data_IF_291215427990
#
_entry.id   IF_291215427990
#
_cell.length_a   1.000
_cell.length_b   1.000
_cell.length_c   1.000
_cell.angle_alpha   90.00
_cell.angle_beta   90.00
_cell.angle_gamma   90.00
#
_symmetry.space_group_name_H-M   'P 1'
#
loop_
_entity.id
_entity.type
_entity.pdbx_description
1 polymer ?
#
# COMPACT_ATOMS: atom_id res chain seq x y z
N UNK A 1 1.50 0.02 35.84
CA UNK A 1 0.83 0.85 34.32
C UNK A 1 0.46 -0.80 33.47
N UNK A 2 -0.86 -1.43 32.85
CA UNK A 2 -0.76 -2.06 31.96
C UNK A 2 0.30 -1.99 30.41
N UNK A 3 0.24 -2.96 29.47
CA UNK A 3 1.11 -2.97 28.80
C UNK A 3 0.14 -2.94 27.62
N UNK A 4 -0.33 -1.95 27.17
CA UNK A 4 -0.99 -1.68 25.89
C UNK A 4 -0.40 -2.82 24.36
N UNK A 5 -0.80 -3.74 23.92
CA UNK A 5 -0.63 -4.51 22.69
C UNK A 5 -1.22 -3.68 21.87
N UNK A 6 -0.84 -3.73 20.74
CA UNK A 6 -0.89 -2.89 19.23
C UNK A 6 -0.54 -3.57 17.99
N UNK A 7 -1.33 -4.28 17.09
CA UNK A 7 -0.73 -4.90 16.27
C UNK A 7 -1.64 -3.94 14.75
N UNK A 8 -0.62 -4.37 14.34
CA UNK A 8 -0.67 -3.27 12.57
C UNK A 8 -1.52 -5.15 11.88
N UNK A 9 -2.59 -4.68 11.75
CA UNK A 9 -3.25 -5.85 10.32
C UNK A 9 -3.06 -5.11 9.11
N UNK A 10 -2.41 -5.52 8.25
CA UNK A 10 -2.19 -4.96 6.71
C UNK A 10 -2.97 -5.90 5.48
N UNK A 11 -3.51 -6.64 6.19
CA UNK A 11 -4.14 -7.58 5.32
C UNK A 11 -3.26 -8.78 4.46
N UNK A 12 -1.66 -8.48 4.88
CA UNK A 12 -0.95 -9.30 4.78
C UNK A 12 -0.86 -11.15 5.62
N UNK A 13 -0.17 -11.63 4.79
CA UNK A 13 0.26 -12.90 5.39
C UNK A 13 0.99 -12.63 7.14
N UNK A 14 2.11 -12.26 6.97
CA UNK A 14 3.13 -11.87 7.96
C UNK A 14 2.31 -10.64 9.40
N UNK A 15 1.31 -9.65 8.92
CA UNK A 15 0.72 -9.19 9.95
C UNK A 15 -0.57 -9.95 10.38
N UNK A 16 -0.84 -10.63 9.58
CA UNK A 16 -2.17 -11.63 10.37
C UNK A 16 -1.39 -12.64 11.18
N UNK A 17 0.07 -13.32 10.58
CA UNK A 17 0.56 -13.91 11.79
C UNK A 17 0.43 -13.16 12.75
N UNK A 18 1.07 -12.09 13.17
CA UNK A 18 1.31 -11.50 14.54
C UNK A 18 -0.53 -11.61 15.23
N UNK A 19 -1.11 -11.28 14.86
CA UNK A 19 -2.97 -10.95 15.08
C UNK A 19 -2.94 -12.61 15.92
N UNK A 20 -3.00 -13.31 14.89
CA UNK A 20 -3.11 -14.78 15.40
C UNK A 20 -2.07 -15.47 16.29
N UNK A 21 -0.89 -14.88 16.37
CA UNK A 21 -0.03 -15.27 17.49
C UNK A 21 -0.39 -14.68 18.93
N UNK A 22 -0.88 -13.38 18.92
CA UNK A 22 -1.33 -12.94 20.03
C UNK A 22 -2.51 -13.46 20.36
N UNK A 23 -3.40 -14.03 19.50
CA UNK A 23 -4.58 -14.65 19.82
C UNK A 23 -4.00 -16.28 20.72
N UNK A 24 -3.52 -16.83 20.25
CA UNK A 24 -2.79 -18.08 20.62
C UNK A 24 -2.38 -18.32 22.02
N UNK A 25 -1.56 -16.71 22.13
CA UNK A 25 -0.85 -16.42 23.29
C UNK A 25 -1.61 -16.19 24.39
N UNK A 26 -3.21 -15.92 23.94
CA UNK A 26 -4.01 -15.40 25.16
C UNK A 26 -3.87 -13.89 25.66
N UNK A 27 -3.36 -12.90 24.80
CA UNK A 27 -2.73 -11.80 24.67
C UNK A 27 -4.15 -10.71 24.39
N UNK A 28 -4.24 -10.08 25.62
CA UNK A 28 -5.71 -8.85 24.87
C UNK A 28 -4.54 -7.51 23.82
N UNK A 29 -5.02 -7.25 23.46
CA UNK A 29 -4.37 -6.26 21.87
C UNK A 29 -5.59 -5.85 21.19
N UNK A 30 -4.79 -4.60 20.71
CA UNK A 30 -5.97 -3.99 19.42
C UNK A 30 -5.34 -4.22 18.58
N UNK A 31 -6.18 -4.36 17.10
CA UNK A 31 -5.83 -4.84 15.92
C UNK A 31 -6.13 -3.48 15.24
N UNK A 32 -5.31 -2.96 14.88
CA UNK A 32 -5.30 -1.65 13.93
C UNK A 32 -5.01 -1.93 12.61
N UNK A 33 -5.74 -0.99 11.18
CA UNK A 33 -5.12 -0.77 9.83
C UNK A 33 -5.11 0.68 9.72
N UNK A 34 -4.32 1.33 9.17
CA UNK A 34 -3.81 2.06 8.00
C UNK A 34 -4.06 2.26 6.51
N UNK A 35 -5.37 2.42 6.45
CA UNK A 35 -6.48 2.11 5.35
C UNK A 35 -5.35 3.73 4.14
N UNK A 36 -4.81 3.45 3.16
CA UNK A 36 -3.96 3.53 2.43
C UNK A 36 -4.92 4.91 1.14
N UNK A 37 -6.45 4.30 1.14
CA UNK A 37 -6.93 4.60 0.12
C UNK A 37 -7.04 3.95 -1.19
N UNK A 38 -5.74 3.20 -1.24
CA UNK A 38 -5.70 2.78 -2.75
C UNK A 38 -5.47 0.69 -2.70
N UNK A 39 -6.07 0.56 -1.32
CA UNK A 39 -6.50 -0.85 -0.81
C UNK A 39 -7.04 -2.14 -2.04
N UNK A 40 -6.74 -2.73 -2.05
CA UNK A 40 -8.11 -3.67 -2.74
C UNK A 40 -9.19 -4.22 -1.85
N UNK A 41 -9.93 -4.32 -2.70
CA UNK A 41 -11.45 -4.57 -2.16
C UNK A 41 -11.52 -5.85 -1.12
N UNK A 42 -10.72 -7.03 -1.83
CA UNK A 42 -10.34 -8.04 -1.21
C UNK A 42 -9.46 -7.93 0.38
N UNK A 43 -8.83 -6.55 0.59
CA UNK A 43 -7.99 -6.21 2.01
C UNK A 43 -9.23 -5.70 2.64
N UNK A 44 -9.89 -5.56 2.29
CA UNK A 44 -11.23 -4.91 3.04
C UNK A 44 -12.04 -5.73 3.33
N UNK A 45 -12.73 -7.15 2.57
CA UNK A 45 -12.83 -8.02 2.94
C UNK A 45 -12.49 -9.07 3.72
N UNK A 46 -11.22 -9.32 3.79
CA UNK A 46 -10.11 -10.00 4.65
C UNK A 46 -10.06 -9.07 6.20
N UNK A 47 -10.18 -8.21 6.31
CA UNK A 47 -10.34 -7.19 7.51
C UNK A 47 -11.25 -7.17 8.30
N UNK A 48 -12.76 -7.47 7.65
CA UNK A 48 -14.10 -7.70 8.46
C UNK A 48 -13.77 -9.49 8.77
N UNK A 49 -13.51 -10.14 7.43
CA UNK A 49 -13.41 -12.09 7.57
C UNK A 49 -12.19 -12.35 9.30
N UNK A 50 -11.68 -11.48 9.29
CA UNK A 50 -10.78 -12.16 10.36
C UNK A 50 -10.92 -12.02 11.68
N UNK A 51 -11.80 -11.24 12.15
CA UNK A 51 -12.25 -11.37 13.75
C UNK A 51 -13.49 -12.48 13.80
N UNK A 52 -14.27 -12.38 12.36
CA UNK A 52 -15.69 -13.08 12.41
C UNK A 52 -14.99 -14.74 12.43
N UNK A 53 -13.74 -14.94 11.71
CA UNK A 53 -13.41 -16.44 11.69
C UNK A 53 -12.42 -16.71 13.31
N UNK A 54 -11.87 -15.98 13.86
CA UNK A 54 -10.94 -16.28 15.29
C UNK A 54 -11.89 -15.52 16.28
N UNK A 55 -12.17 -14.85 16.46
CA UNK A 55 -13.48 -14.35 17.57
C UNK A 55 -12.51 -13.77 18.09
N UNK A 56 -11.36 -13.06 17.38
CA UNK A 56 -10.51 -12.01 18.20
C UNK A 56 -10.73 -10.49 17.65
N UNK A 57 -10.41 -9.30 18.18
CA UNK A 57 -10.14 -8.26 18.39
C UNK A 57 -10.69 -7.70 16.88
N UNK A 58 -11.66 -6.66 15.99
CA UNK A 58 -11.96 -6.27 15.66
C UNK A 58 -11.05 -5.06 15.01
N UNK A 59 -10.96 -5.15 13.71
CA UNK A 59 -9.57 -4.37 12.94
C UNK A 59 -10.39 -3.12 13.28
N UNK A 60 -9.33 -2.21 13.76
CA UNK A 60 -10.00 -0.27 13.83
C UNK A 60 -8.91 0.37 12.74
N UNK A 61 -9.80 0.60 12.00
CA UNK A 61 -9.20 1.93 11.40
C UNK A 61 -9.03 2.95 10.92
N UNK A 62 -8.28 3.52 10.79
CA UNK A 62 -7.25 4.85 10.81
C UNK A 62 -7.17 5.51 9.10
N UNK A 63 -7.15 6.13 9.11
CA UNK A 63 -6.84 6.93 8.02
C UNK A 63 -6.28 8.51 7.69
N UNK A 64 -5.19 8.65 6.75
CA UNK A 64 -4.82 10.39 7.19
C UNK A 64 -5.91 11.07 6.01
N UNK A 65 -5.92 12.13 6.55
CA UNK A 65 -6.34 14.00 6.19
C UNK A 65 -5.58 14.80 5.38
N UNK A 66 -5.66 14.74 4.29
CA UNK A 66 -4.69 16.16 3.89
C UNK A 66 -5.36 17.36 3.37
N UNK A 67 -6.86 17.47 4.10
CA UNK A 67 -7.42 18.77 3.50
C UNK A 67 -6.56 20.42 3.75
N UNK A 68 -5.82 20.01 5.20
CA UNK A 68 -5.46 20.93 5.01
C UNK A 68 -4.02 21.83 4.79
N UNK A 69 -3.55 20.43 4.15
CA UNK A 69 -2.17 19.96 2.74
C UNK A 69 -2.40 20.99 1.68
N UNK A 70 -3.45 20.32 1.39
CA UNK A 70 -4.37 20.68 -0.16
C UNK A 70 -4.86 22.27 0.03
N UNK A 71 -5.30 22.92 1.06
CA UNK A 71 -5.46 23.94 1.09
C UNK A 71 -4.27 25.23 1.08
N UNK A 72 -3.30 24.83 1.85
CA UNK A 72 -2.02 25.30 1.96
C UNK A 72 -1.23 25.54 -0.08
N UNK A 73 -1.52 23.85 -0.26
CA UNK A 73 -0.95 24.14 -1.48
C UNK A 73 -1.50 24.73 -2.54
N UNK A 74 -3.46 25.07 -2.40
CA UNK A 74 -3.83 25.96 -2.90
C UNK A 74 -3.52 27.47 -2.90
N UNK A 75 -2.75 27.30 -1.70
CA UNK A 75 -2.45 29.43 -1.64
C UNK A 75 -0.97 29.35 -2.23
N UNK A 76 -0.04 27.99 -1.77
CA UNK A 76 0.95 28.35 -3.60
C UNK A 76 0.63 28.18 -4.57
N UNK A 77 0.01 27.69 -4.98
CA UNK A 77 -1.09 27.59 -6.62
C UNK A 77 -0.91 28.95 -7.31
N UNK A 78 -2.06 29.93 -6.10
CA UNK A 78 -2.80 31.15 -6.58
C UNK A 78 -1.35 31.65 -6.94
N UNK A 79 -0.73 32.21 -5.30
CA UNK A 79 0.45 33.13 -5.23
C UNK A 79 1.85 32.91 -5.70
N UNK A 80 2.40 31.61 -5.93
CA UNK A 80 3.85 31.20 -5.75
C UNK A 80 3.69 31.07 -7.78
N UNK A 81 2.95 30.39 -8.26
CA UNK A 81 3.17 29.62 -9.23
C UNK A 81 3.22 31.11 -10.10
N UNK A 82 2.12 32.10 -10.15
CA UNK A 82 2.06 33.39 -10.81
C UNK A 82 3.62 33.74 -10.57
N UNK A 83 4.46 34.15 -9.45
CA UNK A 83 5.76 34.58 -9.33
C UNK A 83 6.20 33.78 -10.00
N UNK A 84 6.54 32.72 -10.26
CA UNK A 84 7.35 31.62 -11.25
C UNK A 84 6.66 31.79 -12.54
N UNK A 85 6.04 32.40 -13.38
CA UNK A 85 5.41 32.88 -14.64
C UNK A 85 4.82 31.61 -14.91
N UNK A 86 3.92 30.82 -14.45
CA UNK A 86 3.04 29.63 -15.00
C UNK A 86 1.71 30.33 -15.47
N UNK A 87 1.69 29.70 -16.85
CA UNK A 87 0.35 29.96 -17.17
C UNK A 87 -0.82 30.37 -16.49
N UNK A 88 -1.88 31.68 -16.72
CA UNK A 88 -2.74 31.72 -15.99
C UNK A 88 -4.00 30.87 -16.36
N UNK A 89 -3.64 30.30 -17.25
CA UNK A 89 -4.90 28.79 -17.50
C UNK A 89 -4.68 27.23 -16.58
N UNK A 90 -3.59 27.47 -16.78
CA UNK A 90 -2.47 26.23 -16.27
C UNK A 90 -3.09 26.32 -14.51
N UNK A 91 -2.80 27.88 -14.04
CA UNK A 91 -3.13 28.21 -12.63
C UNK A 91 -4.55 28.01 -12.23
N UNK A 92 -5.21 28.35 -12.97
CA UNK A 92 -6.95 28.18 -12.90
C UNK A 92 -7.54 26.62 -13.11
N UNK A 93 -7.30 25.81 -14.24
CA UNK A 93 -7.30 24.99 -13.85
C UNK A 93 -7.03 23.87 -13.29
N UNK A 94 -5.16 24.02 -12.37
CA UNK A 94 -5.00 23.36 -10.65
C UNK A 94 -5.61 24.13 -9.84
N UNK A 95 -6.37 24.81 -10.13
CA UNK A 95 -7.43 25.45 -8.40
C UNK A 95 -8.27 24.61 -8.83
N UNK A 96 -9.17 24.67 -10.17
CA UNK A 96 -10.58 23.88 -10.00
C UNK A 96 -10.33 22.58 -9.74
N UNK A 97 -9.10 22.00 -9.93
CA UNK A 97 -8.62 20.53 -9.79
C UNK A 97 -8.17 19.64 -8.19
N UNK A 98 -7.71 21.18 -7.77
CA UNK A 98 -7.03 20.16 -6.54
C UNK A 98 -7.76 20.43 -5.21
N UNK A 99 -8.75 19.98 -5.17
CA UNK A 99 -9.76 19.39 -3.94
C UNK A 99 -9.33 18.23 -3.10
N UNK A 100 -9.59 18.46 -1.93
CA UNK A 100 -10.30 17.07 -1.66
C UNK A 100 -10.93 15.74 -2.12
N UNK A 101 -10.47 14.96 -2.24
CA UNK A 101 -11.38 13.79 -2.85
C UNK A 101 -11.57 12.64 -2.18
N UNK A 102 -11.42 12.85 -0.20
CA UNK A 102 -12.07 11.62 0.06
C UNK A 102 -11.00 10.31 0.07
N UNK A 103 -10.33 10.53 -0.96
CA UNK A 103 -9.55 9.19 -1.09
C UNK A 103 -7.71 9.71 -0.79
N UNK A 104 -7.22 9.15 0.63
CA UNK A 104 -5.79 9.86 1.37
C UNK A 104 -5.19 9.25 -0.13
N UNK A 105 -4.78 8.46 -0.61
CA UNK A 105 -4.09 8.31 -1.54
C UNK A 105 -3.98 8.91 -2.62
N UNK A 106 -4.80 9.40 -3.28
CA UNK A 106 -5.31 10.39 -4.56
C UNK A 106 -4.73 11.99 -3.91
N UNK A 107 -5.17 12.07 -2.83
CA UNK A 107 -5.23 13.55 -1.82
C UNK A 107 -3.98 13.55 -1.76
N UNK A 108 -2.86 12.74 -0.83
CA UNK A 108 -1.68 12.86 -0.94
C UNK A 108 -0.82 12.89 -2.22
N UNK A 109 -1.21 12.49 -3.36
CA UNK A 109 -0.49 12.30 -4.95
C UNK A 109 -1.22 14.05 -5.39
N UNK A 110 -2.27 14.36 -4.97
CA UNK A 110 -2.33 16.02 -5.47
C UNK A 110 -1.56 17.08 -4.54
N UNK A 111 -1.57 16.86 -3.49
CA UNK A 111 -0.88 17.75 -2.91
C UNK A 111 0.44 17.59 -2.85
N UNK A 112 1.12 16.54 -3.05
CA UNK A 112 2.46 16.41 -3.60
C UNK A 112 3.07 16.54 -5.18
N UNK A 113 2.11 16.68 -5.56
CA UNK A 113 1.68 16.99 -7.27
C UNK A 113 2.61 15.57 -7.69
N UNK A 114 2.72 14.43 -7.42
CA UNK A 114 3.23 13.47 -8.08
C UNK A 114 2.96 12.30 -7.29
N UNK A 115 2.97 11.04 -8.03
CA UNK A 115 3.16 10.15 -7.34
C UNK A 115 3.92 8.96 -6.15
N UNK A 116 4.35 8.43 -5.00
CA UNK A 116 5.34 7.94 -4.75
C UNK A 116 5.61 6.60 -5.57
N UNK A 117 7.33 6.64 -5.02
CA UNK A 117 8.11 5.74 -5.88
C UNK A 117 9.11 4.74 -4.81
N UNK A 118 9.39 4.14 -5.50
CA UNK A 118 10.52 2.85 -4.83
C UNK A 118 11.64 3.39 -3.85
N UNK A 119 12.04 4.73 -4.45
CA UNK A 119 13.10 5.53 -3.79
C UNK A 119 12.45 6.84 -3.10
N UNK A 120 11.26 7.48 -3.53
CA UNK A 120 10.67 8.40 -2.49
C UNK A 120 9.05 7.65 -1.52
N UNK A 121 9.20 7.00 -0.85
CA UNK A 121 8.19 6.12 -0.69
C UNK A 121 7.38 7.13 0.55
N UNK A 122 6.89 8.45 0.27
CA UNK A 122 6.22 8.82 1.47
C UNK A 122 4.92 8.63 1.39
N UNK A 123 4.44 7.68 1.04
CA UNK A 123 2.85 6.94 0.88
C UNK A 123 3.13 5.67 2.76
N UNK A 124 3.95 5.53 2.62
CA UNK A 124 4.81 4.93 4.14
C UNK A 124 4.63 5.53 4.85
N UNK A 125 5.08 7.01 5.17
CA UNK A 125 5.07 7.80 6.23
C UNK A 125 3.70 8.31 6.44
N UNK A 126 3.37 9.32 4.66
CA UNK A 126 2.28 9.91 4.97
C UNK A 126 0.76 9.15 5.56
N UNK A 127 0.73 7.57 4.61
CA UNK A 127 -0.72 7.06 4.76
C UNK A 127 -0.57 5.94 5.87
N UNK A 128 0.45 5.68 6.57
CA UNK A 128 0.81 4.65 7.41
C UNK A 128 1.40 5.11 8.35
N UNK A 129 2.33 5.60 8.42
CA UNK A 129 3.19 5.85 9.92
C UNK A 129 2.22 6.80 10.60
N UNK A 130 2.06 8.38 9.88
CA UNK A 130 1.80 9.26 10.55
C UNK A 130 0.22 8.80 11.18
N UNK A 131 -0.79 8.38 10.14
CA UNK A 131 -2.00 8.13 10.77
C UNK A 131 -2.25 7.42 12.18
N UNK A 132 -1.06 6.60 12.30
CA UNK A 132 -0.79 5.53 13.54
C UNK A 132 -0.48 5.88 14.53
N UNK A 133 0.48 6.95 14.18
CA UNK A 133 1.57 7.90 15.44
C UNK A 133 0.10 8.59 16.20
N UNK A 134 -0.29 9.33 14.79
CA UNK A 134 -1.14 10.58 15.85
C UNK A 134 -2.46 9.79 16.24
N UNK A 135 -3.05 8.61 15.73
CA UNK A 135 -4.33 8.63 15.99
C UNK A 135 -4.19 7.18 16.48
N UNK A 136 -3.76 6.56 16.88
CA UNK A 136 -3.49 5.51 17.51
C UNK A 136 -2.15 5.72 18.67
N UNK A 137 -0.55 5.57 18.53
CA UNK A 137 0.06 5.26 18.98
C UNK A 137 0.50 6.77 20.31
N UNK A 138 0.08 7.79 19.66
CA UNK A 138 -0.14 9.18 20.98
C UNK A 138 -1.28 8.82 22.16
N UNK A 139 -2.31 8.45 21.70
CA UNK A 139 -3.70 8.21 22.55
C UNK A 139 -3.34 7.38 23.39
N UNK A 140 -2.56 5.93 22.73
CA UNK A 140 -2.12 4.84 23.88
C UNK A 140 -1.29 4.93 24.86
N UNK A 141 -0.19 6.11 24.81
CA UNK A 141 0.76 6.49 25.46
C UNK A 141 0.22 7.38 26.47
N UNK A 142 -0.52 8.17 26.11
CA UNK A 142 -0.86 9.46 27.18
C UNK A 142 -1.78 7.91 28.31
N UNK A 143 -2.32 7.05 28.02
CA UNK A 143 -2.46 6.00 28.53
C UNK A 143 -1.66 4.87 29.58
N UNK A 144 -0.35 4.98 28.89
CA UNK A 144 0.47 4.04 29.54
C UNK A 144 1.82 3.60 28.93
N UNK A 145 2.04 2.01 28.67
CA UNK A 145 3.21 1.86 27.86
C UNK A 145 2.40 0.92 26.97
N UNK A 146 3.19 1.44 25.80
CA UNK A 146 2.69 0.73 24.50
C UNK A 146 3.43 -0.30 23.78
N UNK A 147 3.08 -1.40 23.11
CA UNK A 147 4.12 -2.15 22.84
C UNK A 147 3.53 -2.71 21.30
N UNK A 148 3.91 -2.14 20.12
CA UNK A 148 3.87 -2.18 18.87
C UNK A 148 4.75 -3.38 18.65
N UNK A 149 3.36 -4.81 18.03
CA UNK A 149 3.79 -5.70 17.37
C UNK A 149 3.81 -5.34 15.71
N UNK A 150 5.20 -6.20 15.00
CA UNK A 150 5.44 -6.10 13.33
C UNK A 150 5.61 -7.04 13.11
N UNK A 151 4.86 -7.60 11.45
CA UNK A 151 5.03 -9.03 11.42
C UNK A 151 5.80 -8.38 9.53
N UNK A 152 6.98 -8.85 10.41
CA UNK A 152 8.46 -7.94 10.00
C UNK A 152 9.64 -9.44 9.80
N UNK A 153 9.61 -9.97 8.41
CA UNK A 153 10.32 -11.29 8.45
C UNK A 153 12.17 -10.98 8.02
N UNK A 154 13.25 -11.23 8.20
CA UNK A 154 14.41 -11.47 7.96
C UNK A 154 14.48 -11.78 6.35
N UNK A 155 14.07 -13.15 6.04
CA UNK A 155 13.81 -13.03 4.72
C UNK A 155 13.21 -12.55 3.42
N UNK A 156 12.46 -11.72 3.85
CA UNK A 156 11.92 -10.92 2.65
C UNK A 156 13.06 -9.80 1.93
N UNK A 157 13.76 -8.99 2.68
CA UNK A 157 15.34 -8.44 2.54
C UNK A 157 16.51 -8.36 3.57
N UNK A 158 17.64 -7.61 2.49
CA UNK A 158 18.65 -7.84 3.77
C UNK A 158 18.20 -6.62 4.24
N UNK A 159 17.85 -5.08 4.00
CA UNK A 159 17.62 -4.84 5.72
C UNK A 159 16.64 -4.47 6.30
N UNK A 160 15.73 -6.11 6.48
CA UNK A 160 14.74 -6.35 7.40
C UNK A 160 15.77 -7.46 8.71
N UNK A 161 16.75 -8.12 7.75
CA UNK A 161 17.39 -8.80 8.49
C UNK A 161 18.22 -8.62 9.28
N UNK A 162 18.76 -7.16 9.33
CA UNK A 162 19.30 -6.55 9.69
C UNK A 162 18.39 -5.57 11.13
N UNK A 163 17.35 -5.64 11.15
CA UNK A 163 16.57 -5.47 12.30
C UNK A 163 16.30 -6.50 13.43
N UNK A 164 16.81 -5.19 14.43
CA UNK A 164 16.74 -5.82 15.97
C UNK A 164 15.33 -6.67 16.16
N UNK A 165 15.41 -7.70 16.78
CA UNK A 165 13.98 -8.35 17.48
C UNK A 165 13.26 -7.77 18.41
N UNK A 166 13.81 -6.43 19.13
CA UNK A 166 13.29 -5.58 20.22
C UNK A 166 14.18 -3.99 19.87
N UNK A 167 13.39 -3.09 19.81
CA UNK A 167 13.59 -2.10 20.07
C UNK A 167 12.48 -1.31 20.63
N UNK A 168 12.73 0.32 21.63
CA UNK A 168 12.77 1.05 21.22
C UNK A 168 12.58 2.18 20.32
N UNK A 169 11.49 3.12 19.83
CA UNK A 169 11.36 3.68 18.99
C UNK A 169 11.79 5.60 19.69
N UNK A 170 11.65 6.34 19.21
CA UNK A 170 11.94 8.03 19.27
C UNK A 170 10.27 8.54 19.89
N UNK A 171 9.18 7.96 19.64
CA UNK A 171 8.25 8.47 19.86
C UNK A 171 7.73 7.48 21.26
N UNK A 172 8.77 6.61 21.85
CA UNK A 172 8.56 5.40 23.52
C UNK A 172 7.59 4.81 22.65
N UNK A 173 7.40 4.22 22.06
CA UNK A 173 6.65 3.40 21.55
C UNK A 173 8.03 2.08 21.59
N UNK A 174 7.59 0.55 22.22
CA UNK A 174 8.43 -0.25 22.35
C UNK A 174 7.45 -1.52 20.95
N UNK A 175 8.50 -1.89 19.87
CA UNK A 175 9.04 -2.16 18.71
C UNK A 175 8.87 -3.61 19.11
N UNK A 176 8.41 -4.47 18.98
CA UNK A 176 8.73 -6.00 18.81
C UNK A 176 7.96 -7.04 17.59
N UNK A 177 9.31 -7.66 16.74
CA UNK A 177 9.47 -8.36 15.68
C UNK A 177 9.01 -9.97 16.19
N UNK A 178 8.14 -10.65 16.56
CA UNK A 178 7.94 -11.72 17.10
C UNK A 178 8.56 -12.78 15.74
N UNK A 179 7.78 -12.32 14.81
CA UNK A 179 7.92 -13.32 13.33
C UNK A 179 9.53 -12.90 12.67
N UNK A 180 10.61 -12.58 13.41
CA UNK A 180 11.67 -11.80 12.38
C UNK A 180 12.32 -13.15 12.28
N UNK A 181 12.56 -14.16 12.27
CA UNK A 181 13.16 -15.44 12.32
C UNK A 181 12.34 -16.52 11.86
N UNK A 182 11.18 -16.35 11.50
CA UNK A 182 10.22 -16.85 10.94
C UNK A 182 9.95 -17.19 9.71
N UNK A 183 10.67 -18.65 8.92
CA UNK A 183 10.03 -18.46 7.09
C UNK A 183 8.75 -18.03 6.95
N UNK A 184 8.29 -18.04 5.78
CA UNK A 184 6.80 -18.42 5.09
C UNK A 184 5.75 -19.20 5.43
N UNK A 185 6.61 -20.53 5.36
CA UNK A 185 6.19 -21.48 5.76
C UNK A 185 5.09 -21.34 7.05
N UNK A 186 6.38 -21.33 8.23
CA UNK A 186 5.52 -21.44 9.61
C UNK A 186 4.99 -20.46 9.80
N UNK A 187 4.59 -19.23 8.70
CA UNK A 187 3.40 -18.12 8.34
C UNK A 187 2.22 -18.80 8.28
N UNK A 188 2.15 -19.30 7.18
CA UNK A 188 0.76 -20.65 6.74
C UNK A 188 0.67 -21.35 7.59
N UNK A 189 1.38 -21.86 8.02
CA UNK A 189 1.39 -22.75 9.08
C UNK A 189 0.57 -22.69 9.99
N UNK A 190 0.77 -21.63 10.74
CA UNK A 190 0.03 -20.45 11.88
C UNK A 190 -1.54 -20.50 11.22
N UNK A 191 -1.26 -20.02 10.10
CA UNK A 191 -2.45 -19.84 9.50
C UNK A 191 -3.66 -20.86 9.23
N UNK A 192 -3.35 -21.69 8.83
CA UNK A 192 -4.09 -23.22 8.77
C UNK A 192 -3.83 -23.78 10.26
N UNK A 193 -3.08 -23.47 11.31
CA UNK A 193 -3.77 -24.11 12.49
C UNK A 193 -4.76 -23.51 13.35
N UNK A 194 -4.75 -22.50 12.97
CA UNK A 194 -5.87 -21.05 13.11
C UNK A 194 -7.53 -21.76 12.56
N UNK A 195 -7.54 -22.05 11.78
CA UNK A 195 -8.49 -22.21 10.56
C UNK A 195 -8.43 -20.95 9.82
N UNK A 196 -7.63 -20.33 9.54
CA UNK A 196 -7.58 -18.49 9.02
C UNK A 196 -6.88 -19.02 7.09
N UNK A 197 -7.64 -18.53 6.56
CA UNK A 197 -7.41 -18.52 5.14
C UNK A 197 -6.65 -17.26 4.46
N UNK A 198 -5.88 -17.51 4.12
CA UNK A 198 -4.98 -15.90 3.54
C UNK A 198 -6.01 -15.05 2.80
N UNK A 199 -5.11 -13.93 2.82
CA UNK A 199 -5.90 -13.28 1.77
C UNK A 199 -6.39 -13.76 0.02
N UNK A 200 -7.16 -13.57 -0.25
CA UNK A 200 -7.80 -13.85 -1.96
C UNK A 200 -6.55 -13.80 -2.86
N UNK A 201 -6.49 -12.40 -2.34
CA UNK A 201 -5.02 -12.01 -3.41
C UNK A 201 -3.36 -13.01 -4.09
N UNK A 202 -3.43 -13.66 -2.64
CA UNK A 202 -2.24 -14.96 -2.84
C UNK A 202 -2.46 -15.51 -3.55
N UNK A 203 -4.03 -16.12 -3.34
CA UNK A 203 -4.40 -17.56 -4.30
C UNK A 203 -4.44 -16.93 -6.19
N UNK A 204 -4.45 -15.60 -6.31
CA UNK A 204 -4.50 -15.04 -7.69
C UNK A 204 -3.15 -14.47 -7.80
N UNK A 205 -2.09 -15.60 -6.96
CA UNK A 205 -0.70 -15.02 -7.89
C UNK A 205 -0.04 -13.67 -7.75
N UNK A 206 -1.07 -12.78 -6.67
CA UNK A 206 -0.10 -11.24 -5.83
C UNK A 206 1.03 -11.93 -4.87
N UNK A 207 2.48 -11.61 -5.36
CA UNK A 207 3.48 -11.26 -4.19
C UNK A 207 2.96 -10.62 -2.90
N UNK A 208 2.10 -9.39 -3.40
CA UNK A 208 2.24 -8.47 -2.18
C UNK A 208 0.58 -7.96 -2.07
N UNK A 209 0.16 -7.70 -0.91
CA UNK A 209 -1.43 -7.28 -0.56
C UNK A 209 -1.30 -6.49 -0.23
N UNK A 210 -2.59 -5.59 -0.30
CA UNK A 210 -3.16 -4.35 0.17
C UNK A 210 -3.15 -3.05 -0.47
N UNK A 211 -2.19 -2.71 -1.26
CA UNK A 211 -2.94 -1.59 -2.39
C UNK A 211 -2.69 -2.26 -3.87
N UNK A 212 -3.54 -1.59 -4.04
CA UNK A 212 -3.75 -2.25 -5.58
C UNK A 212 -3.84 -1.14 -6.99
N UNK A 213 -2.40 -1.39 -7.61
CA UNK A 213 -0.96 -1.76 -7.29
C UNK A 213 -0.24 -1.22 -6.60
N UNK A 214 0.43 -1.70 -5.45
CA UNK A 214 1.57 -0.74 -4.29
C UNK A 214 2.71 -0.58 -5.35
N UNK A 215 3.13 0.78 -5.24
CA UNK A 215 4.40 1.10 -5.83
C UNK A 215 5.60 0.21 -6.45
N UNK A 216 6.04 -1.27 -5.37
CA UNK A 216 6.57 -2.07 -5.98
C UNK A 216 6.49 -3.63 -6.73
N UNK A 217 5.22 -2.99 -7.19
CA UNK A 217 4.49 -4.50 -8.02
C UNK A 217 5.88 -5.00 -8.55
N UNK A 218 5.26 -6.10 -8.90
CA UNK A 218 6.77 -6.66 -10.12
C UNK A 218 6.07 -6.95 -11.21
N UNK A 219 6.56 -6.45 -11.99
CA UNK A 219 5.54 -7.08 -13.77
C UNK A 219 4.37 -8.25 -13.36
N UNK A 220 4.76 -8.80 -12.81
CA UNK A 220 3.51 -10.45 -12.66
C UNK A 220 2.44 -10.05 -11.74
N UNK A 221 3.04 -9.19 -11.10
CA UNK A 221 1.44 -8.31 -9.99
C UNK A 221 0.94 -7.28 -10.95
N UNK A 222 1.33 -6.78 -11.97
CA UNK A 222 0.46 -5.79 -12.48
C UNK A 222 0.35 -6.47 -13.73
N UNK A 223 0.59 -7.87 -14.25
CA UNK A 223 -0.41 -8.10 -15.04
C UNK A 223 -1.57 -8.89 -14.82
N UNK A 224 -1.45 -9.57 -13.21
CA UNK A 224 -2.45 -10.19 -12.67
C UNK A 224 -3.67 -8.65 -12.69
N UNK A 225 -2.97 -7.66 -12.38
CA UNK A 225 -3.89 -6.59 -12.14
C UNK A 225 -4.70 -6.10 -13.79
N UNK A 226 -3.66 -6.00 -14.23
CA UNK A 226 -4.30 -5.84 -15.83
C UNK A 226 -5.45 -7.04 -16.77
N UNK A 227 -5.31 -8.09 -16.06
CA UNK A 227 -5.97 -9.03 -16.47
C UNK A 227 -7.51 -9.48 -15.79
N UNK A 228 -7.10 -9.21 -14.29
CA UNK A 228 -8.30 -9.52 -13.18
C UNK A 228 -8.66 -8.44 -13.30
N UNK A 229 -8.48 -7.38 -12.83
CA UNK A 229 -8.81 -5.80 -12.26
C UNK A 229 -8.65 -4.76 -13.14
N UNK A 230 -9.07 -4.86 -14.91
CA UNK A 230 -9.11 -3.83 -15.64
C UNK A 230 -9.89 -2.24 -15.07
N UNK A 231 -10.35 -2.45 -14.06
CA UNK A 231 -10.92 -1.19 -13.31
C UNK A 231 -9.88 -0.38 -12.43
N UNK A 232 -9.02 -1.06 -12.17
CA UNK A 232 -7.93 -0.62 -11.09
C UNK A 232 -6.81 -0.04 -12.08
N UNK A 233 -6.46 -0.48 -13.14
CA UNK A 233 -6.25 0.60 -14.22
C UNK A 233 -6.68 1.68 -15.02
N UNK A 234 -8.44 1.59 -15.34
CA UNK A 234 -8.80 2.78 -15.59
C UNK A 234 -8.66 3.57 -14.44
N UNK A 235 -8.75 3.16 -13.30
CA UNK A 235 -8.72 4.15 -12.11
C UNK A 235 -7.47 4.66 -12.01
N UNK A 236 -6.75 4.06 -12.32
CA UNK A 236 -4.84 4.85 -11.89
C UNK A 236 -4.81 6.11 -13.02
N UNK A 237 -5.69 5.50 -14.17
CA UNK A 237 -5.31 6.06 -15.78
C UNK A 237 -6.05 7.87 -15.32
N UNK A 238 -6.90 7.51 -14.58
CA UNK A 238 -7.18 8.92 -14.03
C UNK A 238 -7.17 9.92 -13.32
N UNK A 239 -6.44 9.01 -12.01
CA UNK A 239 -5.41 9.66 -11.35
C UNK A 239 -4.20 10.49 -11.71
N UNK A 240 -3.49 9.53 -13.24
CA UNK A 240 -2.53 9.97 -13.47
C UNK A 240 -2.68 11.54 -14.02
N UNK A 241 -3.87 11.50 -14.65
CA UNK A 241 -4.29 12.79 -15.51
C UNK A 241 -4.48 14.00 -14.21
N UNK A 242 -5.47 13.24 -12.74
CA UNK A 242 -5.74 14.41 -12.48
C UNK A 242 -4.45 15.22 -11.76
N UNK A 243 -3.55 13.91 -11.41
CA UNK A 243 -2.08 14.97 -10.58
C UNK A 243 -1.49 15.49 -12.15
N UNK A 244 -1.43 15.08 -13.08
CA UNK A 244 -0.92 15.80 -14.04
C UNK A 244 -1.46 17.03 -14.49
N UNK A 245 -2.86 17.27 -14.36
CA UNK A 245 -3.47 18.83 -14.28
C UNK A 245 -2.81 19.87 -13.11
N UNK A 246 -2.82 18.85 -12.15
CA UNK A 246 -2.72 19.42 -11.06
C UNK A 246 -0.84 20.27 -10.29
N UNK A 247 -0.40 19.07 -11.38
CA UNK A 247 1.22 19.34 -11.17
C UNK A 247 2.05 20.42 -12.01
N UNK A 248 3.05 21.37 -11.28
CA UNK A 248 3.64 22.22 -11.76
C UNK A 248 4.26 21.64 -13.31
N UNK A 249 4.74 20.13 -13.11
CA UNK A 249 5.26 20.11 -14.38
C UNK A 249 4.54 19.50 -15.87
N UNK A 250 3.53 19.17 -15.23
CA UNK A 250 2.34 18.83 -16.57
C UNK A 250 2.22 17.31 -16.79
N UNK A 251 2.74 16.72 -16.08
CA UNK A 251 2.89 15.45 -16.15
C UNK A 251 3.42 14.75 -14.72
N UNK A 252 2.95 13.72 -14.43
CA UNK A 252 3.23 12.60 -13.62
C UNK A 252 2.24 11.05 -13.50
N UNK A 253 3.51 10.05 -13.68
CA UNK A 253 2.93 8.71 -13.76
C UNK A 253 2.81 8.14 -12.18
N UNK A 254 2.54 6.96 -12.74
CA UNK A 254 2.44 6.15 -11.05
C UNK A 254 3.57 5.41 -10.93
N UNK A 255 4.02 4.77 -12.10
CA UNK A 255 5.38 3.76 -12.44
C UNK A 255 6.21 4.73 -12.81
N UNK A 256 7.08 5.67 -12.72
CA UNK A 256 7.90 6.56 -13.56
C UNK A 256 8.82 5.73 -14.58
N UNK A 257 8.58 4.84 -15.34
CA UNK A 257 9.59 4.03 -15.98
C UNK A 257 9.87 5.01 -17.19
N UNK A 258 11.01 5.76 -17.83
CA UNK A 258 11.11 5.60 -19.24
C UNK A 258 11.46 4.71 -20.08
N UNK A 259 12.04 3.86 -19.41
CA UNK A 259 12.09 2.26 -20.61
C UNK A 259 11.59 1.66 -21.36
N UNK A 260 9.64 2.06 -20.78
CA UNK A 260 8.45 1.12 -21.15
C UNK A 260 8.02 2.51 -22.04
N UNK A 261 8.26 3.61 -21.92
CA UNK A 261 7.59 4.65 -22.77
C UNK A 261 7.61 4.36 -23.89
N UNK A 262 6.45 4.72 -24.96
CA UNK A 262 6.16 4.79 -26.23
C UNK A 262 7.14 6.42 -27.20
N UNK A 263 6.90 7.15 -26.14
CA UNK A 263 7.27 8.35 -26.48
C UNK A 263 9.03 9.24 -25.73
N UNK A 264 10.09 9.16 -26.43
CA UNK A 264 11.54 9.73 -26.47
C UNK A 264 11.16 10.51 -24.81
N UNK A 265 11.88 10.07 -24.32
CA UNK A 265 12.26 10.92 -22.65
C UNK A 265 10.65 11.63 -22.00
N UNK A 266 10.08 10.69 -22.09
CA UNK A 266 8.44 10.64 -21.18
C UNK A 266 8.14 9.22 -20.17
N UNK A 267 7.59 9.41 -18.68
CA UNK A 267 7.44 8.30 -18.76
C UNK A 267 6.51 7.72 -19.43
N UNK A 268 6.21 6.36 -18.94
CA UNK A 268 5.29 5.04 -19.60
C UNK A 268 3.68 5.31 -18.34
N UNK A 269 2.79 5.54 -19.61
CA UNK A 269 1.11 5.74 -18.42
C UNK A 269 0.95 4.45 -18.20
N UNK A 270 0.02 4.52 -17.07
CA UNK A 270 -0.39 3.31 -16.80
C UNK A 270 -1.07 2.32 -17.71
N UNK A 271 -1.32 2.68 -18.93
CA UNK A 271 -1.89 1.46 -19.81
C UNK A 271 -0.67 0.83 -20.52
N UNK A 272 0.53 1.86 -21.33
CA UNK A 272 1.75 1.28 -21.58
C UNK A 272 2.28 0.24 -20.53
N UNK A 273 2.14 0.21 -19.05
CA UNK A 273 2.60 -0.55 -18.08
C UNK A 273 2.05 -1.70 -18.09
N UNK A 274 0.73 -1.09 -18.04
CA UNK A 274 0.01 -2.80 -18.01
C UNK A 274 -0.20 -3.29 -19.28
N UNK A 275 0.12 -3.07 -20.96
CA UNK A 275 0.01 -3.88 -21.29
C UNK A 275 2.18 -4.06 -21.77
N UNK A 276 2.63 -3.87 -21.25
CA UNK A 276 4.07 -3.95 -21.19
C UNK A 276 3.87 -5.51 -20.24
N UNK A 277 3.65 -5.17 -19.19
CA UNK A 277 3.16 -6.96 -18.07
C UNK A 277 2.97 -7.68 -18.44
N UNK A 278 2.24 -7.73 -19.47
CA UNK A 278 1.57 -9.11 -20.73
C UNK A 278 2.76 -9.47 -21.66
N UNK A 279 3.43 -8.76 -21.83
CA UNK A 279 4.83 -9.23 -22.94
C UNK A 279 5.51 -9.73 -21.84
N UNK A 280 6.55 -10.78 -22.82
CA UNK A 280 7.79 -11.87 -22.29
C UNK A 280 9.21 -10.84 -21.59
N UNK A 281 10.07 -11.16 -21.41
CA UNK A 281 11.26 -10.84 -20.93
C UNK A 281 11.39 -9.89 -22.17
N UNK A 282 12.18 -8.34 -22.35
CA UNK A 282 12.41 -7.73 -22.77
C UNK A 282 11.58 -7.04 -23.65
N UNK A 283 10.63 -7.06 -23.35
CA UNK A 283 9.50 -5.99 -23.68
C UNK A 283 8.42 -6.02 -24.88
N UNK A 284 9.18 -6.38 -25.78
CA UNK A 284 9.04 -6.28 -27.19
C UNK A 284 8.63 -7.46 -28.22
N UNK A 285 8.59 -8.92 -27.65
CA UNK A 285 7.34 -10.04 -27.70
C UNK A 285 6.21 -10.78 -27.02
N UNK A 286 5.36 -10.32 -27.89
CA UNK A 286 4.32 -11.04 -26.94
C UNK A 286 4.78 -12.95 -27.17
N UNK A 287 5.16 -13.64 -26.25
CA UNK A 287 4.39 -15.15 -26.47
C UNK A 287 2.63 -14.88 -27.17
N UNK A 288 2.92 -15.68 -28.67
CA UNK A 288 1.14 -15.95 -28.94
C UNK A 288 0.56 -16.76 -27.50
N UNK A 289 1.37 -17.70 -26.85
CA UNK A 289 1.19 -18.59 -26.15
C UNK A 289 0.42 -17.63 -24.66
N UNK A 290 0.98 -16.48 -24.30
CA UNK A 290 1.33 -16.02 -22.87
C UNK A 290 -0.05 -14.97 -22.93
N UNK A 291 -0.78 -14.41 -23.89
CA UNK A 291 -1.70 -13.66 -24.49
C UNK A 291 -3.25 -13.90 -24.77
N UNK A 292 -3.09 -15.71 -25.10
CA UNK A 292 -4.21 -15.97 -25.04
C UNK A 292 -4.64 -17.34 -23.67
N UNK A 293 -3.67 -17.42 -22.75
CA UNK A 293 -4.23 -18.45 -22.01
C UNK A 293 -5.12 -17.46 -20.92
N UNK A 294 -6.22 -18.29 -20.52
CA UNK A 294 -6.77 -17.60 -19.40
C UNK A 294 -6.22 -17.75 -18.14
N UNK A 295 -6.32 -16.58 -17.44
CA UNK A 295 -5.41 -16.86 -16.00
C UNK A 295 -6.17 -17.66 -15.03
N UNK A 296 -5.21 -18.56 -14.49
CA UNK A 296 -5.67 -20.08 -13.92
C UNK A 296 -6.70 -19.15 -12.49
N UNK A 297 -7.89 -19.99 -12.22
CA UNK A 297 -7.96 -19.51 -10.97
C UNK A 297 -7.54 -19.50 -9.75
N UNK A 298 -6.65 -20.18 -9.67
CA UNK A 298 -5.49 -20.33 -8.81
C UNK A 298 -4.23 -20.24 -9.02
N UNK A 299 -3.25 -19.47 -8.86
CA UNK A 299 -2.12 -19.22 -9.15
C UNK A 299 -1.03 -18.67 -8.06
N UNK A 300 -1.21 -19.74 -7.30
CA UNK A 300 -0.48 -18.89 -6.18
C UNK A 300 1.28 -19.08 -5.72
N UNK A 301 2.20 -18.45 -5.63
CA UNK A 301 3.15 -18.06 -5.39
C UNK A 301 3.50 -19.65 -4.27
N UNK A 302 2.96 -19.71 -3.06
CA UNK A 302 2.97 -20.13 -2.05
C UNK A 302 2.81 -21.41 -2.01
N UNK A 303 2.22 -22.13 -2.90
CA UNK A 303 1.46 -23.12 -3.21
C UNK A 303 -0.13 -23.81 -2.30
N UNK A 304 -0.60 -22.81 -2.26
CA UNK A 304 -2.15 -21.96 -1.81
C UNK A 304 -3.53 -22.54 -2.62
N UNK A 305 -3.37 -23.38 -3.92
CA UNK A 305 -3.84 -23.63 -4.78
C UNK A 305 -4.60 -25.38 -4.25
N UNK A 306 -5.43 -25.69 -4.30
CA UNK A 306 -5.48 -27.17 -3.76
C UNK A 306 -5.46 -28.29 -4.86
#
# INVERSE_FOLDING_TARGET
>A
MKTQHIINVSGGKDSTACYLLALKKGIDFRAVFADTGNEHEYTYEFLEYLPKVTGGPVVEIVRADFSKQIRKKRETVRDKWKKDGVPKAQIKRALELLQPTGNPFLDMCLWKGRFPSTKARFCTEELKVFPLTFQVFFPALKNGRVLSWQGVRAEESRSRSELPFWNKDDTGVYIWRPLLRWSAEQVFDLHRQMGVEPNKLYKLGFSRVGCMPCIMARKLDIRNMAMRFPEHVKRLREWEELVSKTSKRGQSTFFPSKKISSKNNEPAHIDEIAYWSKTDRGGSQFNLWSSTEELPACASIYGLCE
#
